data_IF_267670709025
#
_entry.id   IF_267670709025
#
_cell.length_a   1.000
_cell.length_b   1.000
_cell.length_c   1.000
_cell.angle_alpha   90.00
_cell.angle_beta   90.00
_cell.angle_gamma   90.00
#
_symmetry.space_group_name_H-M   'P 1'
#
loop_
_entity.id
_entity.type
_entity.pdbx_description
1 polymer ?
#
# COMPACT_ATOMS: atom_id res chain seq x y z
N UNK A 1 26.08 22.35 8.14
CA UNK A 1 25.85 23.50 7.10
C UNK A 1 24.68 23.89 6.51
N UNK A 2 23.67 23.33 7.38
CA UNK A 2 22.13 23.71 7.47
C UNK A 2 21.50 24.43 8.50
N UNK A 3 21.12 25.38 8.24
CA UNK A 3 19.26 25.62 9.10
C UNK A 3 18.15 25.13 8.29
N UNK A 4 17.62 24.30 9.88
CA UNK A 4 16.33 23.89 8.92
C UNK A 4 15.59 24.58 7.88
N UNK A 5 14.77 23.75 7.09
CA UNK A 5 13.77 24.72 6.04
C UNK A 5 14.82 25.63 4.72
N UNK A 6 15.89 25.29 4.61
CA UNK A 6 16.88 25.62 3.84
C UNK A 6 16.49 24.71 1.90
N UNK A 7 16.44 25.97 1.06
CA UNK A 7 16.60 25.11 -0.51
C UNK A 7 17.90 24.20 -0.65
N UNK A 8 17.83 23.20 -1.09
CA UNK A 8 18.79 22.36 -1.70
C UNK A 8 19.97 23.03 -2.36
N UNK A 9 20.91 23.30 -2.64
CA UNK A 9 22.41 22.82 -3.30
C UNK A 9 23.28 24.16 -2.96
N UNK A 10 23.54 23.59 -1.76
CA UNK A 10 24.77 24.58 -0.35
C UNK A 10 25.85 23.39 -0.83
N UNK A 11 27.20 24.07 -1.47
CA UNK A 11 28.70 23.05 -1.66
C UNK A 11 29.75 23.63 -0.92
N UNK A 12 30.21 22.33 -0.32
CA UNK A 12 31.05 22.26 0.56
C UNK A 12 32.31 21.58 0.03
N UNK A 13 33.16 22.33 0.02
CA UNK A 13 34.74 22.34 -0.92
C UNK A 13 35.29 21.85 0.33
N UNK A 14 36.24 20.62 0.45
CA UNK A 14 37.29 20.64 1.20
C UNK A 14 38.32 20.30 0.01
N UNK A 15 39.26 20.94 0.27
CA UNK A 15 40.49 21.77 -0.21
C UNK A 15 42.18 20.70 -0.43
N UNK A 16 41.88 19.18 -0.03
CA UNK A 16 42.72 18.52 0.43
C UNK A 16 41.70 17.53 1.03
N UNK A 17 42.66 16.74 1.72
CA UNK A 17 42.02 15.01 2.43
C UNK A 17 40.72 15.57 3.82
N UNK A 18 40.11 14.55 3.64
CA UNK A 18 39.07 14.57 4.57
C UNK A 18 38.78 13.18 5.20
N UNK A 19 39.16 13.66 7.02
CA UNK A 19 38.71 12.45 7.56
C UNK A 19 38.06 12.87 9.20
N UNK A 20 36.97 11.47 8.67
CA UNK A 20 35.79 11.36 9.59
C UNK A 20 35.59 10.73 10.85
N UNK A 21 35.44 11.78 11.76
CA UNK A 21 35.47 11.30 13.20
C UNK A 21 34.06 10.79 13.77
N UNK A 22 33.36 10.08 12.95
CA UNK A 22 31.88 9.94 13.61
C UNK A 22 30.55 10.74 13.63
N UNK A 23 31.24 12.18 12.82
CA UNK A 23 30.38 13.40 12.98
C UNK A 23 29.64 12.93 12.14
N UNK A 24 28.13 14.36 12.73
CA UNK A 24 27.33 14.21 11.45
C UNK A 24 27.36 14.92 10.14
N UNK A 25 27.37 14.94 9.33
CA UNK A 25 27.01 15.62 8.29
C UNK A 25 25.43 15.57 7.91
N UNK A 26 25.11 17.18 7.55
CA UNK A 26 23.35 16.83 6.86
C UNK A 26 23.34 17.56 5.61
N UNK A 27 22.53 16.85 4.77
CA UNK A 27 22.51 17.19 3.71
C UNK A 27 21.05 17.93 3.25
N UNK A 28 20.33 18.83 2.64
CA UNK A 28 19.23 19.41 1.90
C UNK A 28 18.93 18.31 0.46
N UNK A 29 18.16 17.92 0.41
CA UNK A 29 17.65 17.23 -0.88
C UNK A 29 16.19 17.14 -1.44
N UNK A 30 15.90 17.89 -2.54
CA UNK A 30 14.54 17.63 -3.08
C UNK A 30 14.71 15.73 -3.18
N UNK A 31 13.90 15.00 -3.03
CA UNK A 31 14.22 13.44 -2.79
C UNK A 31 13.24 13.23 -4.71
N UNK A 32 14.20 12.35 -5.56
CA UNK A 32 13.54 12.32 -6.56
C UNK A 32 14.56 11.53 -7.40
N UNK A 33 14.85 11.96 -8.88
CA UNK A 33 15.68 10.55 -9.43
C UNK A 33 17.09 11.74 -9.53
N UNK A 34 17.98 11.16 -10.52
CA UNK A 34 19.65 11.05 -10.38
C UNK A 34 19.71 12.51 -10.51
N UNK A 35 19.33 13.45 -11.13
CA UNK A 35 18.92 15.16 -11.31
C UNK A 35 18.88 15.72 -10.21
N UNK A 36 17.86 15.23 -9.11
CA UNK A 36 17.89 15.61 -7.67
C UNK A 36 18.30 16.61 -7.46
N UNK A 37 17.93 17.99 -7.20
CA UNK A 37 18.90 19.33 -6.54
C UNK A 37 18.86 18.32 -4.73
N UNK A 38 20.53 18.88 -4.42
CA UNK A 38 20.84 18.31 -3.29
C UNK A 38 21.90 19.32 -3.57
N UNK A 39 22.32 19.14 -1.73
CA UNK A 39 23.51 19.65 -1.49
C UNK A 39 24.80 18.76 -1.38
N UNK A 40 25.84 19.45 -1.96
CA UNK A 40 27.14 18.67 -1.83
C UNK A 40 28.14 18.73 -0.97
N UNK A 41 29.30 17.76 -1.25
CA UNK A 41 30.43 17.99 -0.44
C UNK A 41 31.47 16.79 -1.57
N UNK A 42 32.56 17.88 -2.19
CA UNK A 42 33.61 17.79 -2.32
C UNK A 42 35.10 17.42 -2.01
N UNK A 43 35.41 16.39 -2.54
CA UNK A 43 36.67 16.40 -1.85
C UNK A 43 37.55 16.24 -2.23
N UNK A 44 38.89 17.58 -2.96
CA UNK A 44 39.85 17.26 -3.52
C UNK A 44 41.10 16.11 -3.78
N UNK A 45 40.66 15.60 -2.34
CA UNK A 45 42.12 14.78 -1.95
C UNK A 45 41.35 13.50 -1.40
N UNK A 46 42.13 12.55 -0.54
CA UNK A 46 41.56 11.15 -0.02
C UNK A 46 40.92 11.21 1.02
N UNK A 47 39.65 10.27 1.66
CA UNK A 47 38.54 10.36 2.27
C UNK A 47 39.26 9.22 3.24
N UNK A 48 39.14 9.36 4.50
CA UNK A 48 39.09 8.41 5.78
C UNK A 48 38.57 8.37 6.63
N UNK A 49 38.04 7.20 7.29
CA UNK A 49 37.44 7.03 8.80
C UNK A 49 35.67 7.14 8.27
N UNK A 50 35.33 7.80 9.39
CA UNK A 50 33.95 7.28 9.37
C UNK A 50 32.92 8.94 9.42
N UNK A 51 31.86 8.49 8.62
CA UNK A 51 30.99 9.90 9.20
C UNK A 51 29.62 9.60 8.97
N UNK A 52 28.75 10.04 9.60
CA UNK A 52 27.61 9.78 9.87
C UNK A 52 26.87 11.04 8.92
N UNK A 53 25.69 10.41 8.03
CA UNK A 53 25.01 11.38 7.33
C UNK A 53 23.47 11.44 7.47
N UNK A 54 22.96 12.36 7.72
CA UNK A 54 21.45 13.20 7.10
C UNK A 54 21.25 13.31 5.93
N UNK A 55 19.77 12.96 5.82
CA UNK A 55 19.12 13.98 4.49
C UNK A 55 17.97 14.73 4.58
N UNK A 56 18.05 15.77 5.24
CA UNK A 56 16.14 16.57 4.74
C UNK A 56 15.91 16.53 3.41
N UNK A 57 14.78 15.73 3.36
CA UNK A 57 14.20 15.82 2.42
C UNK A 57 13.34 17.07 1.85
N UNK A 58 13.71 17.92 1.08
CA UNK A 58 12.77 19.42 0.88
C UNK A 58 12.02 19.04 -0.14
N UNK A 59 10.40 18.90 0.21
CA UNK A 59 9.57 19.10 -1.25
C UNK A 59 9.72 17.46 -1.85
N UNK A 60 10.48 16.83 -1.88
CA UNK A 60 10.53 15.44 -3.02
C UNK A 60 9.45 14.59 -2.66
N UNK A 61 8.83 14.37 -4.32
CA UNK A 61 7.93 13.28 -3.55
C UNK A 61 8.42 11.60 -4.05
N UNK A 62 9.73 11.71 -4.53
CA UNK A 62 10.58 10.58 -4.36
C UNK A 62 10.43 9.90 -6.20
N UNK A 63 10.93 9.06 -6.87
CA UNK A 63 11.25 8.22 -8.07
C UNK A 63 12.32 7.38 -7.64
N UNK A 64 12.35 6.68 -8.42
CA UNK A 64 13.59 5.72 -9.29
C UNK A 64 14.75 6.77 -9.76
N UNK A 65 15.80 6.48 -9.31
CA UNK A 65 17.26 6.58 -9.78
C UNK A 65 17.68 5.25 -10.57
N UNK A 66 18.93 5.77 -11.41
CA UNK A 66 19.89 4.69 -12.14
C UNK A 66 20.82 4.84 -11.58
N UNK A 67 21.28 5.95 -11.67
CA UNK A 67 22.87 6.15 -10.74
C UNK A 67 23.07 6.93 -9.55
N UNK A 68 21.74 7.05 -8.73
CA UNK A 68 21.76 7.77 -7.67
C UNK A 68 21.87 9.23 -7.77
N UNK A 69 20.95 9.94 -6.80
CA UNK A 69 21.72 11.48 -6.54
C UNK A 69 23.18 11.64 -6.09
N UNK A 70 24.34 12.05 -6.40
CA UNK A 70 24.94 12.39 -5.67
C UNK A 70 25.12 12.98 -5.12
N UNK A 71 26.11 12.88 -3.14
CA UNK A 71 25.98 13.70 -2.54
C UNK A 71 27.25 13.89 -2.33
N UNK A 72 28.44 12.91 -2.35
CA UNK A 72 29.73 13.32 -2.15
C UNK A 72 30.40 12.67 -3.19
N UNK A 73 31.50 14.08 -3.58
CA UNK A 73 32.22 13.77 -4.58
C UNK A 73 33.72 13.63 -4.16
N UNK A 74 34.43 12.39 -4.32
CA UNK A 74 35.96 12.36 -4.05
C UNK A 74 36.92 12.35 -5.29
N UNK A 75 37.80 13.16 -5.04
CA UNK A 75 38.72 13.07 -6.15
C UNK A 75 39.98 11.92 -6.02
N UNK A 76 40.36 12.30 -4.78
CA UNK A 76 41.26 11.10 -4.34
C UNK A 76 41.08 9.62 -4.04
N UNK A 77 41.70 8.86 -3.37
CA UNK A 77 41.24 7.34 -2.66
C UNK A 77 39.88 7.69 -1.95
N UNK A 78 38.85 6.93 -2.16
CA UNK A 78 37.60 7.05 -1.29
C UNK A 78 37.62 5.95 -0.22
N UNK A 79 38.55 6.02 0.52
CA UNK A 79 38.85 4.84 2.02
C UNK A 79 38.02 5.44 3.18
N UNK A 80 37.19 6.58 2.65
CA UNK A 80 36.34 6.95 3.92
C UNK A 80 35.09 6.03 3.91
N UNK A 81 34.10 5.80 5.26
CA UNK A 81 32.97 5.67 5.19
C UNK A 81 31.83 6.25 5.48
N UNK A 82 30.48 6.60 4.90
CA UNK A 82 29.48 7.54 5.16
C UNK A 82 28.39 6.85 5.04
N UNK A 83 27.57 6.99 6.15
CA UNK A 83 26.49 5.91 6.19
C UNK A 83 24.96 7.06 6.49
N UNK A 84 24.01 6.46 6.15
CA UNK A 84 22.40 7.24 6.69
C UNK A 84 22.21 7.13 8.16
N UNK A 85 22.08 7.84 9.03
CA UNK A 85 22.01 7.76 10.65
C UNK A 85 20.64 6.84 10.80
N UNK A 86 19.94 6.15 10.00
CA UNK A 86 19.07 5.45 10.03
C UNK A 86 18.98 4.32 9.34
N UNK A 87 20.28 4.34 7.93
CA UNK A 87 20.22 3.77 6.91
C UNK A 87 19.76 3.73 5.35
N UNK A 88 18.16 3.95 5.95
CA UNK A 88 17.60 5.00 4.49
C UNK A 88 17.07 6.28 5.02
N UNK A 89 16.61 6.75 3.59
CA UNK A 89 15.90 7.83 3.56
C UNK A 89 14.34 7.36 2.37
N UNK A 90 13.27 7.95 2.76
CA UNK A 90 12.00 7.82 2.22
C UNK A 90 11.88 9.11 1.70
N UNK A 91 11.00 8.70 0.26
CA UNK A 91 10.18 10.06 -0.33
C UNK A 91 9.20 9.20 -1.54
N UNK A 92 7.92 9.59 -1.20
CA UNK A 92 7.21 8.61 -1.66
C UNK A 92 6.77 7.15 -1.80
N UNK A 93 6.87 6.63 -3.06
CA UNK A 93 6.91 5.07 -2.74
C UNK A 93 8.55 4.36 -2.65
N UNK A 94 9.59 5.09 -2.67
CA UNK A 94 10.92 4.79 -2.89
C UNK A 94 11.50 5.08 -1.47
N UNK A 95 12.58 3.87 -1.39
CA UNK A 95 13.53 3.98 -0.19
C UNK A 95 14.73 4.56 -0.83
N UNK A 96 15.52 5.17 0.09
CA UNK A 96 16.83 5.44 -0.55
C UNK A 96 18.10 5.05 0.36
N UNK A 97 19.14 4.67 -0.19
CA UNK A 97 20.45 4.74 1.26
C UNK A 97 21.51 5.18 0.43
N UNK A 98 22.50 5.35 1.11
CA UNK A 98 23.64 6.06 0.84
C UNK A 98 24.57 4.53 0.24
N UNK A 99 25.00 4.62 -0.81
CA UNK A 99 25.80 3.97 -1.46
C UNK A 99 27.17 4.42 -2.05
N UNK A 100 28.20 3.71 -2.39
CA UNK A 100 28.92 3.90 -3.61
C UNK A 100 28.54 3.70 -4.95
N UNK A 101 29.03 4.66 -5.92
CA UNK A 101 28.81 4.63 -7.11
C UNK A 101 29.69 3.07 -7.69
N UNK A 102 29.78 2.96 -9.01
CA UNK A 102 29.94 1.71 -9.63
C UNK A 102 30.81 2.29 -10.99
N UNK A 103 31.63 1.34 -11.32
CA UNK A 103 32.55 1.73 -12.56
C UNK A 103 33.51 3.17 -12.08
N UNK A 104 33.39 3.65 -13.23
CA UNK A 104 34.49 4.95 -13.07
C UNK A 104 33.71 6.10 -11.64
N UNK A 105 33.16 5.70 -11.01
CA UNK A 105 31.55 6.49 -9.87
C UNK A 105 32.00 6.12 -8.74
N UNK A 106 33.09 4.72 -8.77
CA UNK A 106 33.08 3.95 -7.55
C UNK A 106 33.59 4.98 -6.68
N UNK A 107 34.35 5.83 -6.59
CA UNK A 107 35.18 7.69 -5.71
C UNK A 107 33.68 8.19 -5.26
N UNK A 108 32.67 8.07 -5.87
CA UNK A 108 31.64 8.97 -5.34
C UNK A 108 30.57 8.21 -4.97
N UNK A 109 29.81 8.94 -3.75
CA UNK A 109 28.80 8.38 -3.07
C UNK A 109 27.55 9.14 -3.48
N UNK A 110 26.48 8.12 -3.43
CA UNK A 110 25.15 8.49 -4.02
C UNK A 110 23.60 8.44 -3.40
N UNK A 111 22.66 8.65 -3.11
CA UNK A 111 21.56 8.57 -2.70
C UNK A 111 20.88 7.69 -3.80
N UNK A 112 20.64 6.46 -3.77
CA UNK A 112 20.03 5.53 -4.32
C UNK A 112 19.14 4.70 -3.90
N UNK A 113 17.66 4.82 -4.82
CA UNK A 113 16.99 3.85 -4.50
C UNK A 113 17.25 2.42 -5.04
N UNK A 114 18.01 2.46 -5.96
CA UNK A 114 18.28 0.76 -6.29
C UNK A 114 20.19 0.24 -5.84
N UNK A 115 20.11 -0.83 -5.23
CA UNK A 115 21.44 -1.21 -4.42
C UNK A 115 20.99 -2.55 -4.39
N UNK A 116 22.60 -3.24 -4.46
CA UNK A 116 23.27 -4.45 -4.36
C UNK A 116 22.87 -5.08 -2.31
N UNK A 117 22.04 -6.05 -2.05
CA UNK A 117 21.83 -6.31 -0.49
C UNK A 117 20.57 -5.74 -0.07
N UNK A 118 20.57 -6.07 0.80
CA UNK A 118 19.61 -5.81 2.32
C UNK A 118 20.28 -4.65 2.74
N UNK A 119 19.39 -3.42 3.23
CA UNK A 119 19.73 -2.40 4.13
C UNK A 119 19.94 -2.80 5.64
N UNK A 120 21.82 -2.63 6.06
CA UNK A 120 22.29 -2.63 7.09
C UNK A 120 21.09 -2.25 8.64
N UNK A 121 20.75 -2.94 9.19
CA UNK A 121 20.39 -2.29 10.42
C UNK A 121 21.05 -1.42 11.17
N UNK A 122 20.73 -0.65 11.75
CA UNK A 122 21.07 0.72 12.33
C UNK A 122 22.60 -0.08 13.44
N UNK A 123 23.40 -0.21 12.49
CA UNK A 123 24.67 -0.33 13.76
C UNK A 123 25.73 0.92 13.84
N UNK A 124 26.27 1.12 14.79
CA UNK A 124 26.90 2.12 14.85
C UNK A 124 28.47 1.79 14.36
N UNK A 125 28.38 0.35 13.95
CA UNK A 125 29.63 -0.27 13.61
C UNK A 125 30.38 0.54 11.95
N UNK A 126 31.61 0.35 12.05
CA UNK A 126 32.39 0.63 10.50
C UNK A 126 31.50 -0.16 9.47
N UNK A 127 30.55 0.73 8.44
CA UNK A 127 29.83 -0.40 7.69
C UNK A 127 31.48 -1.40 6.76
N UNK A 128 32.11 -2.02 7.04
CA UNK A 128 33.25 -2.77 6.59
C UNK A 128 32.63 -3.06 4.79
N UNK A 129 31.95 -3.21 4.25
CA UNK A 129 31.18 -3.24 2.74
C UNK A 129 29.78 -1.92 2.79
N UNK A 130 30.08 -0.85 2.47
CA UNK A 130 28.99 -0.06 1.96
C UNK A 130 28.45 -0.28 0.71
N UNK A 131 26.97 -0.53 0.92
CA UNK A 131 26.32 -0.54 -0.19
C UNK A 131 26.62 -0.18 -1.63
N UNK A 132 26.35 -0.73 -2.68
CA UNK A 132 26.90 -0.30 -3.84
C UNK A 132 25.39 0.06 -5.09
N UNK A 133 25.53 1.18 -5.61
CA UNK A 133 24.79 0.98 -6.69
C UNK A 133 24.44 0.34 -7.76
N UNK A 134 23.69 -0.57 -7.93
CA UNK A 134 22.74 -1.37 -8.69
C UNK A 134 22.15 -0.76 -10.03
N UNK A 135 22.51 -0.40 -11.17
CA UNK A 135 21.26 0.15 -12.19
C UNK A 135 20.36 -0.32 -12.43
N UNK A 136 20.94 -1.69 -12.03
CA UNK A 136 20.13 -2.97 -12.99
C UNK A 136 19.01 -3.37 -12.25
N UNK A 137 19.68 -3.94 -10.86
CA UNK A 137 18.92 -4.37 -10.12
C UNK A 137 17.47 -3.33 -9.66
N UNK A 138 15.75 -3.80 -8.87
CA UNK A 138 15.01 -3.67 -8.85
C UNK A 138 14.96 -2.52 -8.05
N UNK A 139 14.15 -1.12 -7.60
CA UNK A 139 14.19 -0.48 -7.02
C UNK A 139 13.13 -0.44 -5.93
N UNK A 140 14.10 -0.03 -4.69
CA UNK A 140 13.11 -0.46 -3.12
C UNK A 140 12.21 0.41 -3.10
N UNK A 141 11.37 -0.32 -2.81
CA UNK A 141 9.78 0.62 -2.46
C UNK A 141 9.62 0.56 -0.54
N UNK A 142 8.78 1.60 0.19
CA UNK A 142 8.59 1.22 1.29
C UNK A 142 7.53 0.43 1.46
N UNK A 143 7.65 -0.33 2.49
CA UNK A 143 6.18 -1.22 3.04
C UNK A 143 5.05 -0.77 2.79
N UNK A 144 5.08 0.65 3.14
CA UNK A 144 3.73 1.46 3.55
C UNK A 144 2.97 1.17 1.91
N UNK A 145 3.89 0.71 0.47
CA UNK A 145 2.86 1.46 -0.28
C UNK A 145 2.11 0.04 -0.64
N UNK A 146 2.44 -1.05 0.14
CA UNK A 146 1.65 -2.37 -0.01
C UNK A 146 0.80 -2.34 1.09
N UNK A 147 0.51 -1.79 2.69
CA UNK A 147 -0.76 -1.25 2.88
C UNK A 147 -1.43 -0.28 2.50
N UNK A 148 -1.27 0.80 1.96
CA UNK A 148 -2.11 1.82 0.95
C UNK A 148 -2.74 0.87 -0.16
N UNK A 149 -1.94 0.00 -0.77
CA UNK A 149 -2.59 -0.75 -2.13
C UNK A 149 -3.55 -1.97 -1.31
N UNK A 150 -3.13 -2.35 -0.44
CA UNK A 150 -4.17 -3.14 0.82
C UNK A 150 -5.51 -2.80 0.95
N UNK A 151 -5.40 -1.31 1.68
CA UNK A 151 -6.54 -0.66 1.71
C UNK A 151 -7.41 -0.09 1.17
N UNK A 152 -7.10 0.00 -0.20
CA UNK A 152 -7.29 0.69 -1.64
C UNK A 152 -8.29 -1.02 -2.25
N UNK A 153 -7.65 -1.64 -1.96
CA UNK A 153 -8.36 -3.33 -2.99
C UNK A 153 -9.61 -3.27 -1.54
N UNK A 154 -8.97 -2.98 -0.15
CA UNK A 154 -10.16 -3.87 0.79
C UNK A 154 -11.58 -2.94 0.41
N UNK A 155 -11.19 -1.56 0.40
CA UNK A 155 -12.40 -0.49 0.32
C UNK A 155 -12.91 -0.67 -1.10
N UNK A 156 -12.53 -1.61 -1.89
CA UNK A 156 -13.66 -2.33 -3.22
C UNK A 156 -14.47 -3.47 -3.02
N UNK A 157 -13.39 -3.92 -2.22
CA UNK A 157 -14.12 -5.61 -2.16
C UNK A 157 -14.22 -6.05 -0.81
N UNK A 158 -14.44 -5.42 0.30
CA UNK A 158 -15.11 -5.30 1.40
C UNK A 158 -16.55 -5.82 1.59
N UNK A 159 -17.17 -5.39 0.96
CA UNK A 159 -18.66 -5.21 0.76
C UNK A 159 -19.24 -6.06 -0.25
N UNK A 160 -18.29 -6.49 -1.34
CA UNK A 160 -18.84 -6.98 -2.56
C UNK A 160 -19.58 -8.57 -2.46
N UNK A 161 -20.59 -8.41 -2.82
CA UNK A 161 -21.58 -9.66 -2.44
C UNK A 161 -22.06 -10.28 -3.76
N UNK A 162 -22.75 -11.32 -3.30
CA UNK A 162 -23.49 -11.89 -4.74
C UNK A 162 -24.97 -12.64 -4.45
N UNK A 163 -25.52 -12.82 -5.36
CA UNK A 163 -27.12 -13.18 -4.84
C UNK A 163 -27.44 -13.97 -3.47
N UNK A 164 -26.40 -15.30 -4.10
CA UNK A 164 -26.62 -16.25 -3.23
C UNK A 164 -26.00 -16.09 -1.89
N UNK A 165 -24.97 -14.76 -1.90
CA UNK A 165 -24.72 -14.73 -0.15
C UNK A 165 -25.89 -13.91 0.35
N UNK A 166 -26.87 -13.55 -0.48
CA UNK A 166 -27.81 -12.85 0.45
C UNK A 166 -29.04 -13.51 0.48
N UNK A 167 -29.44 -14.71 0.13
CA UNK A 167 -30.77 -15.35 -0.37
C UNK A 167 -30.30 -16.55 0.67
N UNK A 168 -28.96 -17.22 0.81
CA UNK A 168 -28.63 -18.56 1.29
C UNK A 168 -29.14 -19.98 0.58
N UNK A 169 -29.17 -20.58 1.21
CA UNK A 169 -29.69 -22.24 0.08
C UNK A 169 -31.71 -22.25 0.59
N UNK A 170 -32.32 -22.02 -0.42
CA UNK A 170 -34.01 -21.03 -0.16
C UNK A 170 -34.50 -22.25 -0.25
N UNK A 171 -34.31 -23.17 0.55
CA UNK A 171 -35.09 -24.75 0.47
C UNK A 171 -35.82 -24.32 1.87
N UNK A 172 -35.02 -24.10 2.80
CA UNK A 172 -35.89 -24.18 3.87
C UNK A 172 -36.49 -23.14 4.83
N UNK A 173 -36.85 -22.08 4.06
CA UNK A 173 -38.10 -21.39 4.41
C UNK A 173 -38.98 -20.88 4.10
N UNK A 174 -39.40 -21.89 2.81
CA UNK A 174 -40.66 -21.61 2.35
C UNK A 174 -42.07 -22.58 3.03
N UNK A 175 -41.34 -22.99 4.01
CA UNK A 175 -42.73 -23.66 5.20
C UNK A 175 -43.64 -22.36 6.05
N UNK A 176 -42.76 -21.28 6.09
CA UNK A 176 -43.60 -20.69 7.08
C UNK A 176 -43.75 -19.13 6.47
N UNK A 177 -44.43 -19.65 5.32
CA UNK A 177 -44.96 -18.05 4.13
C UNK A 177 -46.23 -18.54 4.25
N UNK A 178 -47.02 -18.52 5.16
CA UNK A 178 -48.66 -19.62 4.86
C UNK A 178 -49.28 -18.00 5.11
N UNK A 179 -48.85 -16.91 5.90
CA UNK A 179 -49.59 -15.39 6.04
C UNK A 179 -49.09 -14.26 5.91
N UNK A 180 -49.25 -13.45 4.54
CA UNK A 180 -49.35 -12.15 4.58
C UNK A 180 -47.74 -11.80 4.39
N UNK A 181 -47.26 -11.29 3.13
CA UNK A 181 -46.29 -10.42 3.02
C UNK A 181 -45.31 -10.16 3.89
N UNK A 182 -44.43 -11.14 4.72
CA UNK A 182 -42.84 -11.55 5.70
C UNK A 182 -42.18 -10.57 4.66
N UNK A 183 -41.63 -9.40 5.10
CA UNK A 183 -40.60 -8.44 5.27
C UNK A 183 -39.27 -9.72 5.40
N UNK A 184 -38.53 -9.94 4.25
CA UNK A 184 -37.50 -11.11 4.77
C UNK A 184 -36.31 -10.18 5.28
N UNK A 185 -36.04 -10.45 6.00
CA UNK A 185 -34.40 -10.05 6.41
C UNK A 185 -33.34 -10.97 6.65
N UNK A 186 -32.34 -10.36 6.32
CA UNK A 186 -30.92 -11.43 5.74
C UNK A 186 -29.77 -10.99 6.60
N UNK A 187 -29.03 -11.28 6.69
CA UNK A 187 -27.71 -11.00 7.44
C UNK A 187 -26.51 -12.13 7.58
N UNK A 188 -25.57 -11.50 6.74
CA UNK A 188 -24.30 -12.42 6.02
C UNK A 188 -23.19 -11.59 7.18
N UNK A 189 -22.18 -13.00 7.64
CA UNK A 189 -20.60 -12.52 7.66
C UNK A 189 -19.91 -13.37 7.31
N UNK A 190 -18.77 -12.45 7.06
CA UNK A 190 -17.83 -12.94 6.60
C UNK A 190 -16.69 -13.33 6.94
N UNK A 191 -15.28 -13.47 7.34
CA UNK A 191 -13.85 -13.58 7.85
C UNK A 191 -13.23 -13.95 6.61
N UNK A 192 -12.01 -13.40 6.64
CA UNK A 192 -11.09 -13.42 5.21
C UNK A 192 -9.90 -13.51 5.48
N UNK A 193 -8.83 -14.33 5.18
CA UNK A 193 -8.03 -14.37 5.41
C UNK A 193 -6.80 -14.07 3.94
N UNK A 194 -5.93 -13.10 3.60
CA UNK A 194 -5.58 -12.93 1.93
C UNK A 194 -4.16 -12.11 2.27
N UNK A 195 -3.71 -12.71 1.49
CA UNK A 195 -2.35 -12.58 1.07
C UNK A 195 -1.95 -12.38 -0.48
N UNK A 196 -1.16 -10.93 -0.57
CA UNK A 196 -0.66 -10.63 -1.96
C UNK A 196 1.15 -9.80 -1.75
N UNK A 197 1.12 -9.84 -3.04
CA UNK A 197 2.72 -9.41 -3.40
C UNK A 197 2.91 -8.30 -3.86
N UNK A 198 3.59 -7.24 -3.89
CA UNK A 198 3.48 -6.22 -4.71
C UNK A 198 5.07 -5.44 -4.66
N UNK A 199 5.89 -4.69 -5.89
CA UNK A 199 6.74 -3.91 -6.06
C UNK A 199 7.92 -5.06 -6.14
N UNK A 200 7.72 -6.09 -7.32
CA UNK A 200 8.60 -6.57 -7.57
C UNK A 200 9.36 -8.32 -6.76
N UNK A 201 8.13 -8.40 -6.12
CA UNK A 201 7.86 -9.34 -4.55
C UNK A 201 8.67 -8.74 -3.41
N UNK A 202 9.24 -7.46 -3.52
CA UNK A 202 9.06 -7.44 -2.42
C UNK A 202 8.45 -7.36 -1.16
N UNK A 203 7.41 -6.89 -1.45
CA UNK A 203 6.72 -6.42 0.03
C UNK A 203 5.89 -7.92 -0.38
N UNK A 204 5.53 -7.77 0.67
CA UNK A 204 4.92 -9.13 0.96
C UNK A 204 3.52 -8.88 2.06
N UNK A 205 2.25 -8.91 1.65
CA UNK A 205 1.30 -8.45 2.42
C UNK A 205 0.15 -9.44 2.92
N UNK A 206 -0.29 -9.11 3.90
CA UNK A 206 -1.06 -10.53 4.71
C UNK A 206 -2.19 -9.29 5.39
N UNK A 207 -3.41 -9.88 5.02
CA UNK A 207 -4.35 -8.81 5.79
C UNK A 207 -5.65 -10.38 6.18
N UNK A 208 -6.36 -9.79 7.30
CA UNK A 208 -7.60 -10.30 7.61
C UNK A 208 -8.47 -9.48 8.00
N UNK A 209 -9.70 -10.13 7.22
CA UNK A 209 -11.17 -9.03 7.54
C UNK A 209 -12.02 -9.72 7.94
N UNK A 210 -12.77 -8.75 8.33
CA UNK A 210 -14.23 -9.20 8.93
C UNK A 210 -15.18 -8.39 8.76
N UNK A 211 -16.27 -9.00 7.80
CA UNK A 211 -17.71 -8.12 7.18
C UNK A 211 -18.77 -8.66 7.67
N UNK A 212 -19.87 -7.67 8.29
CA UNK A 212 -20.96 -7.84 9.07
C UNK A 212 -21.71 -6.98 7.81
N UNK A 213 -23.12 -7.26 7.18
CA UNK A 213 -23.62 -7.00 6.17
C UNK A 213 -24.90 -7.39 6.40
N UNK A 214 -26.21 -6.70 6.33
CA UNK A 214 -27.80 -6.85 6.87
C UNK A 214 -28.49 -5.98 5.98
N UNK A 215 -29.60 -6.63 5.31
CA UNK A 215 -30.62 -6.11 4.77
C UNK A 215 -32.06 -6.79 4.79
N UNK A 216 -32.98 -6.15 3.94
CA UNK A 216 -34.08 -6.54 3.85
C UNK A 216 -35.16 -5.85 2.87
N UNK A 217 -36.63 -6.70 2.24
CA UNK A 217 -36.92 -6.59 1.19
C UNK A 217 -38.17 -5.34 2.02
N UNK A 218 -38.19 -4.13 1.24
CA UNK A 218 -38.63 -3.53 0.92
C UNK A 218 -40.63 -3.13 0.55
N UNK A 219 -40.53 -3.81 -0.78
CA UNK A 219 -40.96 -4.06 -1.35
C UNK A 219 -40.99 -5.22 -2.53
N UNK A 220 -42.34 -6.27 -2.94
CA UNK A 220 -42.42 -7.16 -3.84
C UNK A 220 -43.29 -7.04 -4.52
N UNK A 221 -43.19 -7.44 -5.88
CA UNK A 221 -43.99 -7.11 -6.97
C UNK A 221 -44.19 -8.14 -8.09
N UNK A 222 -45.41 -8.41 -8.85
CA UNK A 222 -45.35 -9.35 -9.94
C UNK A 222 -46.09 -8.99 -10.95
N UNK A 223 -45.78 -8.89 -12.02
CA UNK A 223 -46.42 -8.58 -12.87
C UNK A 223 -47.68 -9.30 -14.28
N UNK A 224 -47.06 -11.15 -13.84
CA UNK A 224 -47.59 -12.27 -14.81
C UNK A 224 -47.82 -13.40 -13.59
N UNK A 225 -47.96 -13.32 -12.44
CA UNK A 225 -48.25 -13.91 -11.21
C UNK A 225 -46.99 -14.79 -10.90
N UNK A 226 -46.38 -15.09 -12.25
CA UNK A 226 -44.76 -16.11 -11.88
C UNK A 226 -44.00 -15.77 -12.11
N UNK A 227 -43.45 -13.97 -12.27
CA UNK A 227 -42.33 -13.32 -11.86
C UNK A 227 -42.29 -12.76 -10.63
N UNK A 228 -41.65 -11.95 -10.19
CA UNK A 228 -41.45 -12.10 -8.78
C UNK A 228 -39.96 -10.85 -9.18
N UNK A 229 -40.15 -9.31 -8.73
CA UNK A 229 -39.60 -8.55 -8.69
C UNK A 229 -38.89 -8.61 -6.38
N UNK A 230 -38.09 -8.14 -6.13
CA UNK A 230 -37.72 -7.83 -5.00
C UNK A 230 -36.69 -6.50 -4.89
N UNK A 231 -37.22 -5.39 -4.48
CA UNK A 231 -36.42 -4.43 -3.77
C UNK A 231 -36.44 -4.27 -2.27
N UNK A 232 -35.22 -4.21 -2.00
CA UNK A 232 -34.80 -3.98 -0.77
C UNK A 232 -33.39 -3.23 -0.20
N UNK A 233 -33.39 -2.72 1.08
CA UNK A 233 -32.18 -1.94 1.55
C UNK A 233 -31.41 -2.89 1.91
N UNK A 234 -30.27 -2.31 2.37
CA UNK A 234 -28.44 -2.99 2.99
C UNK A 234 -27.66 -1.77 3.54
N UNK A 235 -26.82 -2.43 4.64
CA UNK A 235 -26.22 -1.66 4.92
C UNK A 235 -25.06 -2.63 5.32
N UNK A 236 -23.85 -2.12 6.22
CA UNK A 236 -22.94 -3.26 6.22
C UNK A 236 -21.81 -2.45 7.17
N UNK A 237 -20.88 -3.04 8.04
CA UNK A 237 -19.98 -2.81 8.94
C UNK A 237 -18.71 -3.80 8.59
N UNK A 238 -17.35 -3.09 8.25
CA UNK A 238 -16.43 -3.95 7.52
C UNK A 238 -15.26 -3.41 8.50
N UNK A 239 -14.32 -4.25 8.91
CA UNK A 239 -12.95 -3.81 9.81
C UNK A 239 -11.51 -4.93 8.64
N UNK A 240 -10.87 -4.63 8.52
CA UNK A 240 -9.55 -5.44 7.68
C UNK A 240 -7.93 -4.55 8.55
N UNK A 241 -7.23 -5.66 9.26
CA UNK A 241 -6.41 -5.11 9.38
C UNK A 241 -5.21 -6.16 8.46
N UNK A 242 -3.91 -5.32 8.01
CA UNK A 242 -2.78 -5.80 7.75
C UNK A 242 -1.18 -5.96 7.90
N UNK A 243 -0.57 -6.20 7.63
CA UNK A 243 1.15 -5.78 7.68
C UNK A 243 1.41 -6.67 6.42
N UNK A 244 2.25 -5.60 5.92
CA UNK A 244 3.39 -5.20 5.24
C UNK A 244 4.53 -5.49 5.64
N UNK A 245 5.57 -6.70 4.98
CA UNK A 245 7.18 -7.00 5.29
C UNK A 245 7.39 -6.59 3.89
N UNK A 246 8.68 -6.05 4.06
CA UNK A 246 9.74 -5.89 2.99
C UNK A 246 11.10 -6.86 3.02
N UNK A 247 11.55 -7.87 2.05
CA UNK A 247 12.63 -8.64 2.09
C UNK A 247 14.00 -7.37 2.03
N UNK A 248 13.70 -6.22 1.39
CA UNK A 248 15.16 -5.00 1.21
C UNK A 248 15.10 -4.57 1.96
N UNK A 249 14.01 -4.14 2.95
CA UNK A 249 14.39 -3.29 4.18
C UNK A 249 13.98 -3.43 5.37
N UNK A 250 14.81 -3.53 6.79
CA UNK A 250 14.65 -4.26 8.16
C UNK A 250 13.48 -3.41 8.97
N UNK A 251 12.05 -2.70 8.17
CA UNK A 251 11.48 -2.23 8.69
C UNK A 251 9.89 -2.84 8.27
N UNK A 252 8.76 -2.61 8.64
CA UNK A 252 7.42 -3.03 8.12
C UNK A 252 6.36 -2.09 8.50
N UNK A 253 5.16 -2.12 7.79
CA UNK A 253 4.20 -1.46 7.93
C UNK A 253 2.82 -2.09 8.27
N UNK A 254 2.08 -1.15 8.94
CA UNK A 254 0.90 -1.64 9.48
C UNK A 254 -0.52 -1.18 8.79
N UNK A 255 -1.34 -1.31 7.67
CA UNK A 255 -2.57 -0.91 7.44
C UNK A 255 -3.69 -1.51 8.51
N UNK A 256 -5.03 -0.09 8.45
CA UNK A 256 -6.12 -0.23 9.25
C UNK A 256 -6.92 -0.27 7.91
N UNK A 257 -8.34 -1.17 8.04
CA UNK A 257 -9.39 0.06 7.51
C UNK A 257 -10.50 -0.22 7.54
N UNK A 258 -11.57 0.63 8.14
CA UNK A 258 -12.62 0.04 9.09
C UNK A 258 -13.55 0.92 8.26
N UNK A 259 -15.08 0.56 7.60
CA UNK A 259 -16.18 1.42 7.20
C UNK A 259 -17.36 0.62 7.59
N UNK A 260 -18.30 1.55 7.00
CA UNK A 260 -20.05 1.53 6.69
C UNK A 260 -19.93 1.32 5.60
N UNK A 261 -20.99 0.53 5.14
CA UNK A 261 -21.17 0.83 3.62
C UNK A 261 -23.24 0.86 3.85
N UNK A 262 -23.76 1.64 2.62
CA UNK A 262 -25.60 1.47 2.98
C UNK A 262 -26.07 1.79 1.32
N UNK A 263 -27.15 0.43 1.13
CA UNK A 263 -27.41 0.90 -0.20
C UNK A 263 -28.86 0.19 -0.41
N UNK A 264 -28.93 -0.13 -2.01
CA UNK A 264 -29.62 -0.73 -2.32
C UNK A 264 -29.40 -1.78 -3.62
N UNK A 265 -30.35 -3.07 -3.48
CA UNK A 265 -30.54 -3.98 -4.00
C UNK A 265 -32.26 -4.03 -4.75
N UNK A 266 -31.60 -4.85 -6.09
CA UNK A 266 -33.35 -5.38 -6.58
C UNK A 266 -32.88 -6.97 -7.69
N UNK A 267 -33.70 -7.68 -7.16
CA UNK A 267 -33.77 -8.87 -7.92
C UNK A 267 -35.36 -8.91 -8.45
N UNK A 268 -35.04 -9.78 -9.80
CA UNK A 268 -35.67 -9.86 -10.54
C UNK A 268 -35.73 -11.48 -10.85
N UNK A 269 -36.99 -12.47 -10.52
CA UNK A 269 -37.12 -13.78 -11.47
C UNK A 269 -37.96 -14.24 -12.25
N UNK A 270 -37.74 -14.75 -13.29
CA UNK A 270 -38.77 -15.12 -14.56
C UNK A 270 -39.73 -15.90 -14.36
N UNK A 271 -38.87 -17.01 -12.56
CA UNK A 271 -40.35 -17.90 -12.02
C UNK A 271 -40.10 -18.35 -11.12
N UNK A 272 -40.62 -17.75 -9.86
CA UNK A 272 -40.08 -17.64 -8.36
C UNK A 272 -40.42 -19.09 -7.72
N UNK A 273 -42.14 -19.40 -8.35
CA UNK A 273 -42.97 -20.51 -7.66
C UNK A 273 -41.74 -22.27 -8.08
N UNK A 274 -41.02 -21.84 -8.93
CA UNK A 274 -40.65 -23.54 -9.30
C UNK A 274 -38.72 -23.29 -9.02
N UNK A 275 -38.41 -22.00 -9.19
CA UNK A 275 -36.87 -21.48 -9.43
C UNK A 275 -36.34 -21.87 -10.51
N UNK A 276 -37.04 -22.45 -11.58
CA UNK A 276 -36.83 -22.80 -13.13
C UNK A 276 -37.14 -21.37 -13.86
N UNK A 277 -35.76 -20.80 -14.07
CA UNK A 277 -35.90 -19.57 -15.31
C UNK A 277 -34.80 -18.33 -15.13
N UNK A 278 -34.88 -17.88 -15.85
CA UNK A 278 -33.55 -16.53 -15.77
C UNK A 278 -33.93 -15.30 -14.38
N UNK A 279 -32.56 -15.19 -13.83
CA UNK A 279 -32.66 -14.18 -12.69
C UNK A 279 -32.24 -13.02 -13.10
N UNK A 280 -32.41 -11.84 -12.65
CA UNK A 280 -31.80 -11.08 -12.56
C UNK A 280 -31.37 -9.96 -11.31
N UNK A 281 -30.04 -9.98 -11.06
CA UNK A 281 -29.55 -9.46 -9.60
C UNK A 281 -28.66 -7.87 -10.03
N UNK A 282 -29.04 -7.17 -9.53
CA UNK A 282 -28.52 -5.67 -9.28
C UNK A 282 -28.71 -4.94 -8.04
N UNK A 283 -27.62 -4.58 -7.51
CA UNK A 283 -27.35 -3.59 -6.38
C UNK A 283 -25.83 -2.60 -6.62
N UNK A 284 -26.32 -1.10 -5.66
CA UNK A 284 -25.68 -0.33 -5.29
C UNK A 284 -25.24 0.27 -4.03
N UNK A 285 -23.81 0.34 -3.35
CA UNK A 285 -23.55 0.42 -1.91
C UNK A 285 -22.95 2.07 -2.48
N UNK A 286 -23.12 2.90 -1.19
CA UNK A 286 -22.16 4.01 -0.94
C UNK A 286 -21.39 3.40 0.66
N UNK A 287 -20.01 3.32 0.56
CA UNK A 287 -19.34 3.61 1.23
C UNK A 287 -18.29 4.71 1.98
N UNK A 288 -18.12 4.65 3.05
CA UNK A 288 -17.71 5.36 3.97
C UNK A 288 -16.21 4.41 4.77
N UNK A 289 -15.31 4.80 4.49
CA UNK A 289 -13.99 4.11 5.19
C UNK A 289 -13.19 5.50 5.70
N UNK A 290 -12.34 4.95 6.93
CA UNK A 290 -11.32 4.94 7.91
C UNK A 290 -10.26 4.61 7.72
N UNK A 291 -9.28 4.87 7.15
CA UNK A 291 -8.10 4.64 6.86
C UNK A 291 -7.01 4.76 7.88
N UNK A 292 -5.61 3.75 7.86
CA UNK A 292 -4.45 4.09 8.41
C UNK A 292 -3.52 3.29 8.32
N UNK A 293 -2.62 4.44 7.93
CA UNK A 293 -1.09 3.41 7.40
C UNK A 293 -0.08 3.79 8.40
N UNK A 294 0.74 3.31 9.36
CA UNK A 294 1.48 3.47 10.07
C UNK A 294 2.90 2.36 9.89
N UNK A 295 4.30 2.94 10.44
CA UNK A 295 5.53 1.89 10.61
C UNK A 295 6.28 2.34 11.60
N UNK A 296 7.16 1.46 11.61
CA UNK A 296 8.09 1.33 13.00
C UNK A 296 8.79 2.94 13.44
N UNK A 297 8.68 3.43 12.53
CA UNK A 297 10.01 5.05 12.73
C UNK A 297 9.23 5.61 11.84
N UNK A 298 7.80 6.02 12.11
CA UNK A 298 7.22 7.27 11.74
C UNK A 298 5.72 7.45 12.68
N UNK A 299 5.28 8.27 12.46
CA UNK A 299 3.79 9.17 12.77
C UNK A 299 3.32 8.39 11.75
N UNK A 300 1.32 7.84 12.33
CA UNK A 300 0.35 7.32 11.29
C UNK A 300 0.46 8.21 10.14
N UNK A 301 -0.26 7.99 9.68
CA UNK A 301 -1.21 8.52 8.35
C UNK A 301 -2.48 8.22 8.08
N UNK A 302 -3.65 8.87 8.61
CA UNK A 302 -4.45 8.75 8.63
C UNK A 302 -5.37 9.76 7.81
N UNK A 303 -6.65 8.59 6.82
CA UNK A 303 -7.33 9.07 5.65
C UNK A 303 -8.45 8.88 5.33
N UNK A 304 -9.27 9.51 4.58
CA UNK A 304 -10.40 9.13 4.54
C UNK A 304 -10.86 8.35 3.22
N UNK A 305 -11.84 7.69 3.21
CA UNK A 305 -11.70 7.34 1.55
C UNK A 305 -13.43 6.81 1.55
N UNK A 306 -14.35 7.24 0.35
CA UNK A 306 -15.45 7.30 -0.08
C UNK A 306 -16.08 6.84 -1.60
N UNK A 307 -16.81 5.94 -1.94
CA UNK A 307 -16.85 5.45 -3.25
C UNK A 307 -18.32 4.87 -2.95
N UNK A 308 -18.75 4.32 -4.54
CA UNK A 308 -19.88 4.13 -4.78
C UNK A 308 -19.40 2.39 -5.44
N UNK A 309 -20.17 1.33 -4.99
CA UNK A 309 -19.27 0.11 -5.69
C UNK A 309 -20.99 -0.86 -6.45
N UNK A 310 -21.59 -0.66 -7.61
CA UNK A 310 -22.23 -1.24 -8.08
C UNK A 310 -21.76 -2.86 -8.83
N UNK A 311 -23.01 -3.73 -8.87
CA UNK A 311 -22.94 -4.82 -9.52
C UNK A 311 -24.44 -5.23 -10.14
N UNK A 312 -24.29 -5.82 -11.16
CA UNK A 312 -25.44 -6.61 -11.86
C UNK A 312 -24.91 -7.71 -12.49
N UNK A 313 -25.57 -9.34 -12.23
CA UNK A 313 -25.60 -9.83 -12.22
C UNK A 313 -26.87 -10.78 -13.03
N UNK A 314 -26.69 -11.80 -13.94
CA UNK A 314 -27.56 -12.38 -14.67
C UNK A 314 -27.36 -13.65 -15.02
N UNK A 315 -28.44 -15.11 -14.55
CA UNK A 315 -28.16 -16.28 -14.63
C UNK A 315 -29.52 -16.88 -14.56
N UNK A 316 -29.11 -18.70 -15.40
CA UNK A 316 -30.47 -19.25 -15.36
C UNK A 316 -29.78 -20.72 -14.69
N UNK A 317 -30.81 -20.91 -13.81
CA UNK A 317 -30.46 -21.91 -12.75
C UNK A 317 -31.10 -23.52 -14.15
N UNK A 318 -30.25 -24.32 -14.41
CA UNK A 318 -30.53 -25.56 -15.01
C UNK A 318 -30.88 -26.76 -14.12
N UNK A 319 -31.86 -27.56 -14.02
CA UNK A 319 -32.49 -28.59 -13.44
C UNK A 319 -31.97 -29.94 -14.22
N UNK A 320 -30.89 -30.59 -13.55
CA UNK A 320 -30.23 -31.75 -14.13
C UNK A 320 -31.36 -33.14 -13.63
N UNK A 321 -31.83 -33.79 -13.96
CA UNK A 321 -32.30 -35.09 -13.50
C UNK A 321 -31.59 -35.86 -13.47
N UNK A 322 -30.53 -36.62 -12.56
CA UNK A 322 -30.10 -38.07 -12.53
C UNK A 322 -30.81 -38.61 -11.99
#
# INVERSE_FOLDING_TARGET
>A
MNSEGGKPGNVLTVNGNYTGNNGLMTFNATLGGDNSPTDKMNVKGDTQGNTRVRVDNIGGVGAQTVNGIELIEVGGNSAGNFALTTGTVEAGAYVYTLAKGKGNDEKNWYLTSKWDGVTPADTPDPINNPPVVDPEGPSVYRPEAGSYISNIAAANSLFSHRLHDRLGEPQYTDSLHSQGSASSMWMRHVGGHERSRAGDGQLNTQANRYVLQLGGDLAQWSSNAQDRWHLGVMAGYANQHSNTQSNRVGYKSDGRISGYSAGLYATWYQNDANKTGAYVDSWALYNWFDNSVSSDNRSADDYDSRGVTASVRVGIPLKRNI
#
